data_IF_706394760918
#
_entry.id   IF_706394760918
#
_cell.length_a   1.000
_cell.length_b   1.000
_cell.length_c   1.000
_cell.angle_alpha   90.00
_cell.angle_beta   90.00
_cell.angle_gamma   90.00
#
_symmetry.space_group_name_H-M   'P 1'
#
loop_
_entity.id
_entity.type
_entity.pdbx_description
1 polymer ?
#
# COMPACT_ATOMS: atom_id res chain seq x y z
N UNK A 1 -7.39 4.94 -2.77
CA UNK A 1 -7.94 3.50 -2.23
C UNK A 1 -9.50 3.70 -2.27
N UNK A 2 -10.42 2.81 -2.69
CA UNK A 2 -11.90 3.09 -2.60
C UNK A 2 -12.34 3.53 -0.94
N UNK A 3 -12.96 4.53 -0.59
CA UNK A 3 -13.41 5.14 0.92
C UNK A 3 -13.50 3.73 1.53
N UNK A 4 -14.32 2.99 1.21
CA UNK A 4 -15.36 1.36 1.85
C UNK A 4 -13.89 0.86 2.66
N UNK A 5 -13.04 0.43 1.24
CA UNK A 5 -11.71 -0.64 1.84
C UNK A 5 -10.81 0.43 2.81
N UNK A 6 -10.63 1.54 2.61
CA UNK A 6 -9.61 2.72 3.05
C UNK A 6 -9.31 2.35 4.70
N UNK A 7 -10.42 2.74 5.36
CA UNK A 7 -10.91 1.83 6.94
C UNK A 7 -10.09 0.79 6.97
N UNK A 8 -10.56 -0.10 6.60
CA UNK A 8 -10.16 -1.69 6.79
C UNK A 8 -8.74 -1.73 6.51
N UNK A 9 -8.43 -1.00 5.52
CA UNK A 9 -6.59 -1.00 5.69
C UNK A 9 -6.02 -0.46 6.67
N UNK A 10 -6.36 0.84 7.18
CA UNK A 10 -5.87 1.92 8.30
C UNK A 10 -5.81 0.85 9.92
N UNK A 11 -6.76 0.10 9.82
CA UNK A 11 -7.03 -0.98 10.95
C UNK A 11 -6.18 -2.04 10.77
N UNK A 12 -5.68 -2.33 9.74
CA UNK A 12 -4.72 -3.12 9.15
C UNK A 12 -2.86 -3.00 9.57
N UNK A 13 -3.18 -1.81 9.09
CA UNK A 13 -1.69 -0.72 9.32
C UNK A 13 -1.24 -0.67 10.96
N UNK A 14 -2.31 0.07 11.41
CA UNK A 14 -2.25 -0.16 13.41
C UNK A 14 -2.09 -1.49 13.59
N UNK A 15 -2.79 -2.76 13.15
CA UNK A 15 -2.00 -4.01 14.09
C UNK A 15 -1.20 -4.63 13.32
N UNK A 16 -0.85 -4.18 12.11
CA UNK A 16 0.67 -4.41 11.73
C UNK A 16 1.77 -4.21 12.33
N UNK A 17 1.73 -2.85 13.02
CA UNK A 17 2.86 -1.80 13.34
C UNK A 17 2.84 -2.19 14.90
N UNK A 18 1.25 -2.47 15.40
CA UNK A 18 1.65 -2.20 16.71
C UNK A 18 2.31 -2.40 17.81
N UNK A 19 3.40 -3.26 17.75
CA UNK A 19 4.50 -3.44 18.40
C UNK A 19 5.96 -3.41 18.31
N UNK A 20 6.39 -2.15 17.26
CA UNK A 20 7.46 -1.39 16.44
C UNK A 20 7.44 -0.09 17.42
N UNK A 21 9.02 -0.68 17.41
CA UNK A 21 9.39 0.95 18.72
C UNK A 21 9.45 1.96 17.73
N UNK A 22 8.66 3.05 18.44
CA UNK A 22 8.30 4.77 18.13
C UNK A 22 7.04 4.46 16.97
N UNK A 23 6.33 3.83 16.85
CA UNK A 23 5.15 3.44 15.86
C UNK A 23 4.12 4.21 16.75
N UNK A 24 3.54 5.00 16.61
CA UNK A 24 1.69 5.56 17.41
C UNK A 24 0.92 4.94 15.98
N UNK A 25 -0.52 4.37 16.27
CA UNK A 25 -1.81 3.93 15.41
C UNK A 25 -1.76 4.94 14.84
N UNK A 26 -1.68 5.14 13.42
CA UNK A 26 -2.45 6.36 12.52
C UNK A 26 -3.79 6.24 12.75
N UNK A 27 -4.75 7.38 13.58
CA UNK A 27 -5.93 7.68 13.46
C UNK A 27 -6.27 8.25 12.11
N UNK A 28 -7.85 8.71 11.58
CA UNK A 28 -8.31 8.90 10.45
C UNK A 28 -7.72 10.21 9.91
N UNK A 29 -7.12 11.35 10.29
CA UNK A 29 -6.57 12.16 9.68
C UNK A 29 -5.59 12.25 9.03
N UNK A 30 -4.21 10.83 9.88
CA UNK A 30 -3.01 10.99 9.70
C UNK A 30 -3.12 10.29 8.69
N UNK A 31 -4.19 8.83 8.52
CA UNK A 31 -3.98 8.00 7.13
C UNK A 31 -4.58 8.75 6.39
N UNK A 32 -6.04 10.01 6.55
CA UNK A 32 -5.71 10.72 5.22
C UNK A 32 -4.99 11.13 4.35
N UNK A 33 -3.66 11.79 5.05
CA UNK A 33 -2.94 12.59 4.37
C UNK A 33 -2.17 11.12 3.55
N UNK A 34 -1.71 10.22 3.34
CA UNK A 34 -1.78 9.28 3.17
C UNK A 34 -2.77 8.69 1.69
N UNK A 35 -3.62 8.43 2.49
CA UNK A 35 -4.99 7.94 0.74
C UNK A 35 -5.37 8.89 0.03
N UNK A 36 -5.62 9.98 0.49
CA UNK A 36 -5.76 11.35 -0.25
C UNK A 36 -4.56 12.32 -1.24
N UNK A 37 -3.57 11.89 -0.82
CA UNK A 37 -2.61 12.32 -0.99
C UNK A 37 -3.08 12.70 -3.00
N UNK A 38 -2.77 13.86 -3.79
CA UNK A 38 -2.76 13.99 -5.07
C UNK A 38 -1.56 12.81 -6.25
N UNK A 39 -0.67 12.38 -5.53
CA UNK A 39 0.14 11.72 -5.83
C UNK A 39 -0.32 9.76 -5.82
N UNK A 40 -0.89 10.02 -4.57
CA UNK A 40 -1.68 8.67 -4.84
C UNK A 40 -2.26 7.95 -5.71
N UNK A 41 -2.32 6.82 -6.18
CA UNK A 41 -2.38 5.60 -7.17
C UNK A 41 -3.21 4.84 -6.61
N UNK A 42 -4.77 4.77 -6.54
CA UNK A 42 -5.59 3.95 -5.78
C UNK A 42 -5.34 2.67 -6.93
N UNK A 43 -5.29 2.82 -8.01
CA UNK A 43 -5.64 1.63 -9.27
C UNK A 43 -4.45 0.89 -9.38
N UNK A 44 -3.55 1.68 -8.74
CA UNK A 44 -2.07 1.01 -8.36
C UNK A 44 -1.91 0.55 -7.48
N UNK A 45 -3.00 0.62 -6.19
CA UNK A 45 -2.49 -0.12 -5.10
C UNK A 45 -3.03 -1.45 -4.68
N UNK A 46 -2.75 -2.18 -3.99
CA UNK A 46 -3.31 -3.62 -3.48
C UNK A 46 -3.65 -3.73 -2.60
N UNK A 47 -4.63 -4.46 -1.99
CA UNK A 47 -4.90 -5.35 -0.97
C UNK A 47 -5.16 -6.99 -1.13
N UNK A 48 -4.79 -7.48 0.19
CA UNK A 48 -4.98 -8.63 0.13
C UNK A 48 -6.56 -9.16 0.90
N UNK A 49 -7.38 -9.86 0.70
CA UNK A 49 -8.43 -10.24 1.66
C UNK A 49 -8.65 -11.58 1.92
N UNK A 50 -8.27 -11.63 3.43
CA UNK A 50 -8.96 -12.84 3.81
C UNK A 50 -10.47 -13.41 3.07
N UNK A 51 -10.64 -14.77 2.49
CA UNK A 51 -11.87 -15.01 1.75
C UNK A 51 -12.85 -15.04 2.95
N UNK A 52 -12.74 -16.02 4.51
CA UNK A 52 -13.64 -16.28 4.90
C UNK A 52 -14.12 -15.30 5.88
N UNK A 53 -13.27 -14.34 6.63
CA UNK A 53 -13.54 -13.43 7.26
C UNK A 53 -13.68 -12.01 6.35
N UNK A 54 -13.42 -12.50 5.51
CA UNK A 54 -13.21 -10.48 4.81
C UNK A 54 -12.32 -9.31 5.22
N UNK A 55 -11.43 -9.82 5.90
CA UNK A 55 -10.53 -8.64 6.62
C UNK A 55 -9.24 -8.64 5.42
N UNK A 56 -8.81 -7.31 6.02
CA UNK A 56 -7.46 -6.80 5.45
C UNK A 56 -6.37 -8.09 5.93
N UNK A 57 -5.57 -8.75 5.22
CA UNK A 57 -4.44 -9.88 5.39
C UNK A 57 -3.35 -8.77 5.54
N UNK A 58 -3.63 -7.98 4.41
CA UNK A 58 -2.40 -7.11 4.10
C UNK A 58 -2.69 -5.99 2.78
N UNK A 59 -1.59 -4.89 2.79
CA UNK A 59 -1.89 -4.05 1.49
C UNK A 59 -0.76 -3.35 1.16
N UNK A 60 -0.51 -2.68 0.27
CA UNK A 60 0.30 -1.88 -0.48
C UNK A 60 -0.11 -0.88 -1.06
N UNK A 61 -0.22 0.28 -0.41
CA UNK A 61 -0.68 1.60 -1.09
C UNK A 61 0.32 1.90 -1.92
N UNK A 62 0.01 2.55 -3.17
CA UNK A 62 1.04 3.01 -4.32
C UNK A 62 0.89 4.76 -4.80
N UNK A 63 2.12 5.20 -4.69
CA UNK A 63 1.76 6.73 -5.68
C UNK A 63 2.67 6.58 -7.14
N UNK A 64 2.46 7.84 -7.90
CA UNK A 64 3.51 7.87 -8.55
C UNK A 64 3.70 9.74 -8.33
N UNK A 65 4.68 10.30 -8.59
CA UNK A 65 5.05 11.88 -8.89
C UNK A 65 5.38 11.77 -9.89
N UNK A 66 4.91 12.59 -10.60
CA UNK A 66 4.71 12.65 -12.14
C UNK A 66 6.22 14.17 -12.55
N UNK A 67 5.85 15.06 -11.69
CA UNK A 67 6.77 15.97 -11.49
C UNK A 67 7.91 15.27 -11.47
N UNK A 68 8.70 14.70 -10.39
CA UNK A 68 9.88 14.06 -9.72
C UNK A 68 10.78 13.27 -11.29
N UNK A 69 9.52 12.06 -11.83
CA UNK A 69 9.51 11.47 -12.88
C UNK A 69 9.93 12.31 -13.98
N UNK A 70 9.57 13.36 -14.31
CA UNK A 70 9.81 14.22 -15.78
C UNK A 70 11.26 14.45 -15.27
N UNK A 71 11.73 15.08 -14.12
CA UNK A 71 12.73 15.75 -13.61
C UNK A 71 14.19 14.16 -13.58
N UNK A 72 13.49 12.90 -13.43
CA UNK A 72 14.62 12.26 -13.68
C UNK A 72 14.50 11.43 -15.09
N UNK A 73 13.76 11.52 -15.71
CA UNK A 73 13.83 11.15 -17.17
C UNK A 73 13.26 9.99 -17.14
N UNK A 74 12.48 9.24 -16.07
CA UNK A 74 11.73 7.79 -16.29
C UNK A 74 10.95 7.79 -15.36
N UNK A 75 9.68 7.00 -15.80
CA UNK A 75 8.49 6.96 -14.71
C UNK A 75 8.80 5.71 -13.54
N UNK A 76 8.13 5.54 -12.64
CA UNK A 76 8.31 5.14 -11.36
C UNK A 76 7.38 5.17 -10.74
N UNK A 77 6.66 3.50 -10.08
CA UNK A 77 5.61 3.73 -8.93
C UNK A 77 6.23 3.32 -8.02
N UNK A 78 5.67 4.08 -6.69
CA UNK A 78 6.49 3.89 -5.51
C UNK A 78 5.28 2.96 -4.39
N UNK A 79 6.10 2.09 -3.75
CA UNK A 79 5.05 1.47 -2.56
C UNK A 79 5.25 2.41 -1.40
N UNK A 80 4.24 3.22 -0.99
CA UNK A 80 4.44 4.16 -0.34
C UNK A 80 4.56 3.50 1.59
N UNK A 81 3.37 2.37 1.38
CA UNK A 81 3.46 1.66 2.64
C UNK A 81 3.46 0.19 2.38
N UNK A 82 3.80 -0.91 2.79
CA UNK A 82 3.93 -2.45 2.95
C UNK A 82 2.98 -2.86 4.28
N UNK A 83 2.16 -3.34 4.66
CA UNK A 83 2.30 -4.50 5.69
C UNK A 83 1.34 -5.44 5.59
N UNK A 84 1.91 -6.45 6.54
CA UNK A 84 1.08 -7.76 6.67
C UNK A 84 0.80 -7.87 8.10
N UNK A 85 -0.84 -8.30 8.53
CA UNK A 85 -1.08 -8.42 9.76
C UNK A 85 -0.55 -9.82 10.62
N UNK A 86 -0.68 -9.53 11.41
CA UNK A 86 0.58 -10.36 12.50
C UNK A 86 0.02 -11.86 12.17
N UNK A 87 -1.41 -12.10 11.80
CA UNK A 87 -1.77 -13.87 12.15
C UNK A 87 -1.65 -14.02 10.74
N UNK A 88 -1.41 -13.04 10.03
CA UNK A 88 -1.46 -13.55 8.55
C UNK A 88 0.00 -13.60 7.91
N UNK A 89 1.41 -12.87 9.25
CA UNK A 89 2.48 -13.45 8.49
C UNK A 89 3.22 -14.95 8.48
N UNK A 90 4.17 -15.00 7.73
CA UNK A 90 4.49 -16.55 7.04
C UNK A 90 4.03 -17.42 6.17
N UNK A 91 3.24 -16.49 5.09
CA UNK A 91 2.15 -17.31 4.50
C UNK A 91 2.48 -16.69 3.04
N UNK A 92 3.82 -16.15 3.35
CA UNK A 92 4.09 -15.24 1.42
C UNK A 92 3.78 -14.02 0.91
N UNK A 93 2.52 -13.67 2.20
CA UNK A 93 1.65 -12.34 1.63
C UNK A 93 2.30 -11.17 1.09
N UNK A 94 3.35 -10.62 1.62
CA UNK A 94 3.76 -9.49 1.36
C UNK A 94 5.08 -9.78 -0.19
N UNK A 95 5.70 -10.88 -0.12
CA UNK A 95 6.44 -11.06 -1.33
C UNK A 95 5.52 -11.27 -2.55
N UNK A 96 4.24 -11.81 -2.38
CA UNK A 96 3.08 -11.67 -3.07
C UNK A 96 2.46 -10.37 -4.05
N UNK A 97 2.54 -9.38 -2.44
CA UNK A 97 1.69 -8.05 -2.55
C UNK A 97 3.16 -7.31 -3.78
N UNK A 98 3.66 -7.35 -3.46
CA UNK A 98 5.35 -6.50 -3.97
C UNK A 98 5.58 -7.10 -5.23
N UNK A 99 5.21 -8.55 -5.95
CA UNK A 99 5.40 -9.30 -7.21
C UNK A 99 4.18 -8.61 -8.07
N UNK A 100 3.54 -8.51 -7.04
CA UNK A 100 1.60 -7.76 -7.89
C UNK A 100 1.85 -6.47 -8.33
N UNK A 101 2.55 -5.81 -7.10
CA UNK A 101 3.14 -4.37 -7.50
C UNK A 101 3.79 -3.81 -8.49
N UNK A 102 4.78 -5.14 -8.81
CA UNK A 102 6.02 -4.90 -9.98
C UNK A 102 5.26 -4.57 -11.27
N UNK A 103 4.08 -6.06 -11.45
CA UNK A 103 3.63 -6.43 -12.38
C UNK A 103 2.50 -5.18 -12.63
N UNK A 104 1.57 -4.67 -11.72
CA UNK A 104 0.53 -3.45 -11.89
C UNK A 104 1.31 -2.22 -12.75
N UNK A 105 2.75 -2.11 -12.10
CA UNK A 105 3.64 -0.74 -12.40
C UNK A 105 3.78 -0.94 -13.73
N UNK A 106 4.65 -2.30 -14.31
CA UNK A 106 4.89 -2.58 -15.32
C UNK A 106 4.04 -2.25 -16.53
N UNK A 107 2.58 -2.74 -16.12
CA UNK A 107 1.69 -2.90 -16.74
C UNK A 107 0.78 -1.40 -16.87
N UNK A 108 1.21 -0.22 -15.98
CA UNK A 108 1.02 0.85 -16.52
C UNK A 108 1.95 1.61 -16.98
N UNK A 109 3.29 0.86 -17.68
CA UNK A 109 3.81 1.69 -18.53
C UNK A 109 5.49 2.35 -17.37
N UNK A 110 5.28 1.83 -15.94
CA UNK A 110 6.47 2.32 -15.39
C UNK A 110 7.79 1.61 -15.65
N UNK A 111 9.14 2.19 -15.91
CA UNK A 111 10.11 1.86 -15.96
C UNK A 111 10.56 1.00 -15.01
N UNK A 112 9.74 1.25 -13.34
CA UNK A 112 10.54 0.36 -12.28
C UNK A 112 9.94 0.75 -10.87
N UNK A 113 9.71 -0.16 -10.28
CA UNK A 113 9.29 -0.09 -8.41
C UNK A 113 10.28 0.78 -8.24
N UNK A 114 10.16 1.24 -6.98
CA UNK A 114 11.00 1.88 -5.72
C UNK A 114 10.51 1.38 -4.57
#
# INVERSE_FOLDING_TARGET
MSPGISEAVRQAHNDAFRHHWGSEPRDEESWGFTVNDPQARPDLSGVVLDRDTGLVAGYQPASHDAESAGTRGFLEGNTELMGVRRDYRGRGIARALLADAIHRFTAAGMDKEL
#
